data_IF_625050507545
#
_entry.id   IF_625050507545
#
_cell.length_a   1.000
_cell.length_b   1.000
_cell.length_c   1.000
_cell.angle_alpha   90.00
_cell.angle_beta   90.00
_cell.angle_gamma   90.00
#
_symmetry.space_group_name_H-M   'P 1'
#
loop_
_entity.id
_entity.type
_entity.pdbx_description
1 polymer ?
#
# COMPACT_ATOMS: atom_id res chain seq x y z
N UNK A 1 24.04 10.02 30.84
CA UNK A 1 23.25 10.28 29.85
C UNK A 1 22.69 8.45 29.18
N UNK A 2 21.39 8.34 28.80
CA UNK A 2 21.07 7.23 28.26
C UNK A 2 20.66 7.11 26.51
N UNK A 3 21.17 6.20 26.11
CA UNK A 3 21.19 6.25 24.95
C UNK A 3 19.50 6.15 23.74
N UNK A 4 18.74 5.40 24.85
CA UNK A 4 17.03 6.16 24.75
C UNK A 4 16.89 7.76 24.73
N UNK A 5 17.48 8.28 25.64
CA UNK A 5 16.56 9.77 26.37
C UNK A 5 17.32 10.21 24.66
N UNK A 6 18.52 10.02 24.06
CA UNK A 6 18.77 10.56 22.93
C UNK A 6 18.13 10.32 21.96
N UNK A 7 17.57 8.97 21.74
CA UNK A 7 16.85 8.93 20.31
C UNK A 7 15.30 9.56 20.82
N UNK A 8 14.88 9.36 22.03
CA UNK A 8 13.27 9.92 22.26
C UNK A 8 13.47 11.81 21.81
N UNK A 9 14.51 12.54 22.04
CA UNK A 9 14.72 14.02 22.11
C UNK A 9 15.21 13.67 20.47
N UNK A 10 15.90 13.26 19.64
CA UNK A 10 15.58 13.09 18.35
C UNK A 10 14.64 12.66 17.74
N UNK A 11 13.54 12.69 18.06
CA UNK A 11 12.38 12.25 17.54
C UNK A 11 11.98 10.48 17.13
N UNK A 12 13.29 9.89 17.13
CA UNK A 12 13.30 8.31 16.46
C UNK A 12 12.18 7.80 17.37
N UNK A 13 10.89 7.63 17.06
CA UNK A 13 10.37 6.26 17.53
C UNK A 13 10.41 5.01 17.55
N UNK A 14 10.46 4.26 18.62
CA UNK A 14 11.09 3.12 18.78
C UNK A 14 9.94 2.24 17.93
N UNK A 15 8.70 2.50 17.67
CA UNK A 15 7.70 1.89 17.31
C UNK A 15 7.72 2.04 15.89
N UNK A 16 7.39 0.39 15.46
CA UNK A 16 7.06 0.80 14.02
C UNK A 16 5.76 1.48 13.86
N UNK A 17 5.62 2.86 12.94
CA UNK A 17 4.43 3.56 12.75
C UNK A 17 3.62 1.98 12.09
N UNK A 18 3.03 1.78 12.68
CA UNK A 18 1.73 1.06 11.93
C UNK A 18 2.36 0.36 10.67
N UNK A 19 3.49 -0.90 10.50
CA UNK A 19 3.63 -1.55 10.00
C UNK A 19 2.54 -2.86 9.31
N UNK A 20 1.35 -2.75 9.31
CA UNK A 20 0.44 -3.73 9.37
C UNK A 20 0.20 -3.58 7.65
N UNK A 21 0.38 -4.13 6.67
CA UNK A 21 0.18 -4.59 5.53
C UNK A 21 -0.75 -3.84 4.15
N UNK A 22 -0.31 -2.76 4.58
CA UNK A 22 -0.33 -1.75 2.99
C UNK A 22 0.92 -2.16 2.44
N UNK A 23 2.06 -2.78 2.68
CA UNK A 23 3.31 -3.28 1.71
C UNK A 23 2.63 -4.10 0.75
N UNK A 24 1.73 -5.67 1.92
CA UNK A 24 1.39 -6.46 0.90
C UNK A 24 1.07 -5.96 -0.06
N UNK A 25 -0.60 -5.66 -0.05
CA UNK A 25 -1.65 -4.83 -1.09
C UNK A 25 -0.60 -4.46 -2.12
N UNK A 26 -0.17 -3.13 -1.46
CA UNK A 26 1.06 -2.38 -2.83
C UNK A 26 1.38 -3.43 -3.58
N UNK A 27 2.17 -4.53 -3.39
CA UNK A 27 2.98 -5.48 -3.81
C UNK A 27 2.30 -5.75 -4.77
N UNK A 28 0.87 -6.69 -4.34
CA UNK A 28 -0.22 -7.19 -5.14
C UNK A 28 -0.36 -6.83 -6.26
N UNK A 29 -0.55 -5.24 -6.21
CA UNK A 29 -1.37 -4.43 -7.16
C UNK A 29 -0.30 -3.87 -8.16
N UNK A 30 0.97 -4.11 -7.84
CA UNK A 30 2.40 -3.71 -8.04
C UNK A 30 2.28 -4.73 -9.14
N UNK A 31 2.34 -6.06 -9.13
CA UNK A 31 2.23 -7.27 -9.90
C UNK A 31 1.25 -7.39 -10.66
N UNK A 32 0.03 -7.04 -10.09
CA UNK A 32 -1.62 -6.65 -11.30
C UNK A 32 -0.93 -5.85 -12.28
N UNK A 33 -0.23 -4.96 -11.71
CA UNK A 33 -0.56 -3.65 -13.14
C UNK A 33 1.07 -4.53 -14.01
N UNK A 34 1.60 -4.87 -13.49
CA UNK A 34 3.02 -5.50 -14.47
C UNK A 34 2.05 -6.42 -15.40
N UNK A 35 1.15 -7.46 -14.71
CA UNK A 35 0.78 -8.18 -15.87
C UNK A 35 -0.21 -8.34 -16.85
N UNK A 36 -0.96 -7.06 -16.48
CA UNK A 36 -1.81 -6.60 -17.45
C UNK A 36 -1.43 -5.37 -18.24
N UNK A 37 -0.24 -5.11 -18.31
CA UNK A 37 0.41 -4.18 -18.92
C UNK A 37 -0.52 -2.22 -18.47
N UNK A 38 -1.24 -2.33 -17.34
CA UNK A 38 -1.77 -1.14 -16.60
C UNK A 38 -0.67 -0.01 -16.87
N UNK A 39 -0.86 1.41 -17.34
CA UNK A 39 -0.17 2.61 -17.28
C UNK A 39 -0.71 3.60 -16.51
N UNK A 40 0.56 3.58 -15.87
CA UNK A 40 -0.05 5.13 -14.52
C UNK A 40 -0.73 6.50 -15.52
N UNK A 41 -1.93 6.52 -15.15
CA UNK A 41 -2.44 7.71 -15.84
C UNK A 41 -4.00 6.71 -16.61
N UNK A 42 -3.89 5.50 -17.01
CA UNK A 42 -5.09 4.94 -17.63
C UNK A 42 -6.30 4.97 -16.60
N UNK A 43 -7.07 5.00 -16.67
CA UNK A 43 -8.93 4.30 -16.12
C UNK A 43 -8.56 3.04 -15.72
N UNK A 44 -7.46 2.30 -15.54
CA UNK A 44 -7.81 0.80 -15.26
C UNK A 44 -6.84 1.43 -14.19
N UNK A 45 -5.51 2.43 -14.46
CA UNK A 45 -4.99 1.98 -13.07
C UNK A 45 -5.44 3.03 -12.24
N UNK A 46 -6.36 3.90 -12.58
CA UNK A 46 -6.87 4.55 -11.02
C UNK A 46 -7.40 3.56 -10.51
N UNK A 47 -8.73 2.71 -10.90
CA UNK A 47 -9.44 1.65 -10.07
C UNK A 47 -8.52 0.72 -9.83
N UNK A 48 -7.39 0.20 -9.95
CA UNK A 48 -6.78 -0.10 -9.35
C UNK A 48 -5.96 0.23 -8.00
N UNK A 49 -5.52 1.54 -8.13
CA UNK A 49 -4.95 2.07 -6.91
C UNK A 49 -5.83 2.47 -5.91
N UNK A 50 -7.05 3.25 -6.64
CA UNK A 50 -8.02 4.19 -5.79
C UNK A 50 -9.60 3.41 -5.16
N UNK A 51 -9.70 2.03 -5.93
CA UNK A 51 -11.08 1.85 -5.41
C UNK A 51 -11.18 1.30 -4.16
N UNK A 52 -12.51 1.40 -3.84
CA UNK A 52 -13.38 1.48 -2.27
C UNK A 52 -13.80 0.17 -2.51
N UNK A 53 -13.32 -1.30 -2.45
CA UNK A 53 -13.99 -2.38 -2.58
C UNK A 53 -15.11 -2.31 -1.60
N UNK A 54 -15.05 -1.94 -0.47
CA UNK A 54 -16.10 -1.94 1.11
C UNK A 54 -17.11 -1.28 0.46
N UNK A 55 -17.00 -0.20 -0.38
CA UNK A 55 -18.00 0.99 -0.43
C UNK A 55 -18.65 1.09 -1.49
N UNK A 56 -18.33 0.32 -2.76
CA UNK A 56 -18.41 0.27 -4.20
C UNK A 56 -18.66 -0.91 -4.62
N UNK A 57 -18.04 -2.28 -3.86
CA UNK A 57 -18.12 -3.59 -4.24
C UNK A 57 -17.44 -3.74 -5.68
N UNK A 58 -16.56 -2.69 -5.95
CA UNK A 58 -15.77 -2.87 -7.38
C UNK A 58 -14.17 -3.77 -6.95
N UNK A 59 -13.93 -4.87 -7.46
CA UNK A 59 -13.08 -5.35 -6.67
C UNK A 59 -11.82 -4.92 -8.23
N UNK A 60 -10.42 -4.22 -7.55
CA UNK A 60 -9.36 -3.63 -8.28
C UNK A 60 -9.04 -4.90 -9.27
N UNK A 61 -9.10 -5.79 -8.36
CA UNK A 61 -8.07 -7.21 -9.04
C UNK A 61 -8.99 -8.50 -9.00
N UNK A 62 -9.76 -8.78 -10.65
CA UNK A 62 -10.62 -9.72 -10.60
C UNK A 62 -9.74 -11.05 -10.59
N UNK A 63 -9.91 -11.92 -9.82
CA UNK A 63 -9.07 -13.25 -10.03
C UNK A 63 -9.65 -13.48 -11.43
N UNK A 64 -8.95 -14.28 -12.50
CA UNK A 64 -9.75 -14.64 -13.88
C UNK A 64 -9.56 -16.26 -13.00
N UNK A 65 -11.20 -16.69 -13.53
CA UNK A 65 -11.45 -18.03 -12.93
C UNK A 65 -11.70 -18.73 -13.90
#
# INVERSE_FOLDING_TARGET
MDIKQLKKLAGVKDTPDMGENISNTASEKSEYQRRHNIRPGDPEWFKLWFAQPHLTGEDPMPRDK
#
